data_IF_832251587751
#
_entry.id   IF_832251587751
#
_cell.length_a   1.000
_cell.length_b   1.000
_cell.length_c   1.000
_cell.angle_alpha   90.00
_cell.angle_beta   90.00
_cell.angle_gamma   90.00
#
_symmetry.space_group_name_H-M   'P 1'
#
loop_
_entity.id
_entity.type
_entity.pdbx_description
1 polymer ?
#
# COMPACT_ATOMS: atom_id res chain seq x y z
N UNK A 1 13.01 -41.73 -6.54
CA UNK A 1 12.43 -41.47 -7.42
C UNK A 1 11.01 -40.47 -7.42
N UNK A 2 10.03 -41.62 -6.68
CA UNK A 2 8.33 -41.09 -6.37
C UNK A 2 8.64 -40.03 -5.33
N UNK A 3 9.75 -39.52 -4.19
CA UNK A 3 9.51 -38.59 -3.13
C UNK A 3 9.99 -37.23 -3.96
N UNK A 4 10.59 -37.48 -5.13
CA UNK A 4 11.03 -36.17 -5.75
C UNK A 4 9.86 -35.31 -6.45
N UNK A 5 8.93 -36.16 -6.91
CA UNK A 5 7.53 -35.63 -7.63
C UNK A 5 6.81 -35.08 -6.68
N UNK A 6 6.55 -36.20 -5.33
CA UNK A 6 5.70 -35.82 -4.42
C UNK A 6 6.24 -34.45 -3.77
N UNK A 7 7.14 -34.05 -3.93
CA UNK A 7 7.74 -33.09 -3.45
C UNK A 7 7.43 -31.73 -4.01
N UNK A 8 7.41 -31.79 -6.02
CA UNK A 8 7.75 -31.02 -6.54
C UNK A 8 5.54 -30.85 -6.91
N UNK A 9 5.10 -31.63 -6.63
CA UNK A 9 3.88 -31.03 -6.22
C UNK A 9 3.25 -30.40 -5.41
N UNK A 10 3.79 -30.72 -4.28
CA UNK A 10 3.37 -30.23 -2.97
C UNK A 10 3.97 -28.65 -3.26
N UNK A 11 5.60 -28.91 -4.05
CA UNK A 11 5.57 -27.24 -4.08
C UNK A 11 4.69 -26.16 -4.85
N UNK A 12 4.61 -26.73 -5.71
CA UNK A 12 3.23 -26.49 -7.21
C UNK A 12 2.04 -25.60 -6.28
N UNK A 13 1.63 -27.11 -5.83
CA UNK A 13 0.12 -26.52 -4.78
C UNK A 13 0.66 -25.50 -3.62
N UNK A 14 1.44 -25.10 -3.00
CA UNK A 14 2.02 -24.11 -2.26
C UNK A 14 2.25 -22.61 -3.18
N UNK A 15 2.42 -23.09 -4.25
CA UNK A 15 3.01 -21.76 -5.48
C UNK A 15 1.78 -21.01 -5.90
N UNK A 16 0.43 -22.37 -5.91
CA UNK A 16 -0.75 -21.81 -6.18
C UNK A 16 -1.52 -21.42 -5.04
N UNK A 17 -1.46 -21.78 -3.77
CA UNK A 17 -1.88 -21.18 -2.70
C UNK A 17 -1.36 -19.40 -2.60
N UNK A 18 -0.12 -19.21 -2.42
CA UNK A 18 0.47 -18.06 -2.83
C UNK A 18 -0.14 -17.24 -3.25
N UNK A 19 -0.27 -17.83 -4.99
CA UNK A 19 -0.60 -16.86 -5.57
C UNK A 19 -2.44 -16.31 -5.41
N UNK A 20 -3.10 -17.13 -5.15
CA UNK A 20 -4.28 -16.78 -4.84
C UNK A 20 -4.36 -16.21 -3.61
N UNK A 21 -3.77 -16.14 -2.68
CA UNK A 21 -3.36 -14.65 -1.35
C UNK A 21 -2.52 -13.45 -1.97
N UNK A 22 -1.68 -13.49 -2.99
CA UNK A 22 -1.21 -12.59 -3.27
C UNK A 22 -2.75 -11.61 -4.05
N UNK A 23 -3.34 -12.08 -5.00
CA UNK A 23 -4.80 -11.18 -5.57
C UNK A 23 -5.32 -11.26 -4.06
N UNK A 24 -5.67 -12.07 -2.94
CA UNK A 24 -6.32 -11.38 -2.09
C UNK A 24 -5.81 -10.31 -1.38
N UNK A 25 -4.39 -9.87 -1.30
CA UNK A 25 -4.27 -8.85 -0.63
C UNK A 25 -4.23 -7.87 -1.75
N UNK A 26 -3.98 -7.53 -3.30
CA UNK A 26 -3.94 -6.85 -4.44
C UNK A 26 -5.32 -6.50 -4.03
N UNK A 27 -6.52 -7.33 -3.71
CA UNK A 27 -8.26 -7.02 -3.81
C UNK A 27 -8.70 -6.01 -2.43
N UNK A 28 -7.72 -6.30 -1.26
CA UNK A 28 -8.10 -5.62 -0.06
C UNK A 28 -7.27 -4.58 0.13
N UNK A 29 -5.78 -4.20 -0.65
CA UNK A 29 -5.49 -3.04 -0.58
C UNK A 29 -5.95 -2.32 -1.70
N UNK A 30 -6.20 -2.78 -3.00
CA UNK A 30 -6.87 -2.15 -4.07
C UNK A 30 -8.52 -1.33 -3.59
N UNK A 31 -9.43 -1.84 -2.18
CA UNK A 31 -10.55 -1.45 -1.34
C UNK A 31 -10.25 -0.94 -0.36
N UNK A 32 -8.84 0.02 -0.11
CA UNK A 32 -8.62 0.32 1.28
C UNK A 32 -8.51 2.06 0.81
N UNK A 33 -8.96 2.95 1.62
CA UNK A 33 -8.54 4.42 1.03
C UNK A 33 -8.09 5.12 2.53
N UNK A 34 -7.06 5.55 1.87
CA UNK A 34 -6.23 6.52 2.64
C UNK A 34 -6.25 8.23 2.04
N UNK A 35 -6.37 9.24 3.11
CA UNK A 35 -6.35 10.20 2.70
C UNK A 35 -5.42 11.31 3.92
N UNK A 36 -4.83 12.30 2.87
CA UNK A 36 -3.94 13.37 3.45
C UNK A 36 -4.08 14.70 3.19
N UNK A 37 -3.95 15.52 3.87
CA UNK A 37 -4.29 17.15 3.72
C UNK A 37 -2.90 17.55 3.70
N UNK A 38 -3.23 18.68 3.30
CA UNK A 38 -2.02 19.81 3.62
C UNK A 38 -2.41 21.22 3.53
N UNK A 39 -1.78 22.43 3.75
CA UNK A 39 -2.20 23.80 4.22
C UNK A 39 -3.90 23.82 5.06
N UNK A 40 -3.51 23.00 5.97
CA UNK A 40 -4.72 23.41 6.38
C UNK A 40 -5.58 22.80 5.96
N UNK A 41 -5.68 21.32 5.29
CA UNK A 41 -6.97 21.20 4.61
C UNK A 41 -7.20 21.97 3.21
N UNK A 42 -6.19 23.21 2.71
CA UNK A 42 -6.95 23.76 1.27
C UNK A 42 -6.14 22.16 0.58
N UNK A 43 -5.10 21.24 0.28
CA UNK A 43 -5.43 20.49 -0.88
C UNK A 43 -5.93 18.83 0.27
N UNK A 44 -6.58 18.05 -0.57
CA UNK A 44 -6.46 16.81 0.06
C UNK A 44 -6.64 15.83 -0.81
N UNK A 45 -5.31 14.66 -0.88
CA UNK A 45 -5.53 13.43 -1.77
C UNK A 45 -5.82 12.50 -1.06
N UNK A 46 -6.54 11.26 -1.88
CA UNK A 46 -7.15 10.17 -1.98
C UNK A 46 -6.59 9.39 -2.61
N UNK A 47 -5.81 8.05 -1.81
CA UNK A 47 -4.79 7.22 -2.29
C UNK A 47 -5.90 5.90 -2.02
N UNK A 48 -5.58 4.53 -2.91
CA UNK A 48 -5.92 3.45 -2.43
C UNK A 48 -4.56 2.84 -1.57
N UNK A 49 -4.63 1.35 -1.04
CA UNK A 49 -3.92 0.99 -0.49
C UNK A 49 -2.92 0.51 -1.51
N UNK A 50 -2.51 0.22 -2.76
CA UNK A 50 -1.39 0.46 -3.54
C UNK A 50 -1.08 1.41 -3.70
N UNK A 51 -1.29 2.53 -3.62
CA UNK A 51 -0.56 3.93 -3.58
C UNK A 51 -1.16 5.04 -5.27
N UNK A 52 -2.09 3.94 -5.34
CA UNK A 52 -2.83 4.91 -6.22
C UNK A 52 -3.24 5.98 -6.26
N UNK A 53 -3.36 7.18 -6.19
CA UNK A 53 -4.10 8.76 -6.29
C UNK A 53 -5.27 8.23 -6.99
N UNK A 54 -6.30 8.64 -6.12
CA UNK A 54 -7.89 8.35 -6.75
C UNK A 54 -8.57 9.51 -6.85
N UNK A 55 -7.95 10.91 -5.95
CA UNK A 55 -8.96 11.95 -6.33
C UNK A 55 -7.90 13.03 -5.69
N UNK A 56 -8.38 14.32 -6.00
CA UNK A 56 -7.27 15.34 -5.29
C UNK A 56 -8.07 16.39 -5.42
N UNK A 57 -8.66 17.18 -4.32
CA UNK A 57 -9.28 18.39 -3.86
C UNK A 57 -8.28 19.48 -3.42
N UNK A 58 -8.65 20.52 -4.31
CA UNK A 58 -8.22 21.86 -4.02
C UNK A 58 -9.06 22.61 -3.68
N UNK A 59 -9.34 23.27 -2.26
CA UNK A 59 -9.79 24.69 -2.09
C UNK A 59 -10.32 25.79 -3.32
N UNK A 60 -11.33 26.15 -3.43
CA UNK A 60 -11.40 27.22 -4.28
C UNK A 60 -10.50 28.45 -4.03
N UNK A 61 -10.31 28.67 -2.94
CA UNK A 61 -9.36 30.25 -2.13
C UNK A 61 -8.34 29.62 -2.68
N UNK A 62 -7.33 28.72 -3.42
CA UNK A 62 -6.05 28.48 -3.69
C UNK A 62 -5.85 29.25 -5.29
N UNK A 63 -7.02 28.93 -5.83
CA UNK A 63 -7.53 29.36 -7.41
C UNK A 63 -7.61 30.76 -7.33
N UNK A 64 -7.54 31.40 -6.16
CA UNK A 64 -8.11 33.15 -6.34
C UNK A 64 -6.90 33.64 -5.96
N UNK A 65 -5.78 32.70 -5.19
CA UNK A 65 -4.85 33.57 -4.73
C UNK A 65 -4.08 33.73 -5.95
N UNK A 66 -3.92 32.96 -7.08
CA UNK A 66 -3.51 32.95 -8.26
C UNK A 66 -2.03 32.81 -8.00
N UNK A 67 -1.49 32.15 -6.70
CA UNK A 67 -0.20 31.30 -6.61
C UNK A 67 0.02 30.41 -6.46
N UNK A 68 0.42 29.74 -7.87
CA UNK A 68 0.53 28.44 -8.81
C UNK A 68 1.51 27.63 -8.12
N UNK A 69 2.72 28.36 -7.92
CA UNK A 69 3.99 27.99 -6.98
C UNK A 69 3.74 27.53 -5.49
N UNK A 70 2.90 28.10 -4.90
CA UNK A 70 2.23 27.67 -3.40
C UNK A 70 1.35 26.19 -3.83
N UNK A 71 0.73 26.43 -4.96
CA UNK A 71 -0.29 25.54 -5.03
C UNK A 71 0.52 24.09 -5.55
N UNK A 72 1.23 23.83 -6.33
CA UNK A 72 2.13 23.20 -6.66
C UNK A 72 2.90 22.71 -4.81
N UNK A 73 3.24 22.77 -4.50
CA UNK A 73 3.88 22.85 -3.11
C UNK A 73 3.17 21.97 -2.16
N UNK A 74 1.55 22.70 -2.09
CA UNK A 74 0.62 21.84 -1.28
C UNK A 74 0.19 20.56 -2.08
N UNK A 75 0.27 20.76 -3.16
CA UNK A 75 -0.26 19.22 -3.83
C UNK A 75 0.70 18.22 -3.22
N UNK A 76 1.85 18.35 -3.63
CA UNK A 76 3.34 17.37 -3.50
C UNK A 76 3.28 17.35 -1.78
N UNK A 77 2.88 18.42 -1.29
CA UNK A 77 2.73 17.88 0.14
C UNK A 77 1.91 16.97 0.75
N UNK A 78 0.60 16.83 0.06
CA UNK A 78 -0.82 16.36 0.22
C UNK A 78 -0.37 14.97 -0.49
N UNK A 79 0.47 15.26 -1.61
CA UNK A 79 0.58 13.55 -2.39
C UNK A 79 1.31 12.76 -1.19
N UNK A 80 2.61 13.06 -0.70
CA UNK A 80 3.61 12.61 -0.01
C UNK A 80 3.07 12.04 1.41
N UNK A 81 2.58 13.28 2.05
CA UNK A 81 1.59 12.90 3.11
C UNK A 81 0.75 11.69 3.09
N UNK A 82 -0.17 11.27 2.22
CA UNK A 82 -0.84 10.65 1.90
C UNK A 82 -0.20 9.03 1.13
N UNK A 83 0.74 9.30 0.71
CA UNK A 83 1.67 8.56 0.24
C UNK A 83 2.56 7.14 1.80
N UNK A 84 3.04 8.53 2.42
CA UNK A 84 3.62 7.54 3.90
C UNK A 84 2.72 7.23 4.66
N UNK A 85 0.95 7.57 4.68
CA UNK A 85 -0.20 6.83 5.53
C UNK A 85 -0.26 5.23 4.50
N UNK A 86 -0.63 5.75 3.29
CA UNK A 86 -0.63 4.19 2.61
C UNK A 86 0.87 3.38 2.69
N UNK A 87 2.02 3.63 2.90
CA UNK A 87 2.56 2.41 3.04
C UNK A 87 2.75 1.85 4.39
N UNK A 88 1.96 2.42 5.29
CA UNK A 88 1.51 1.75 6.75
C UNK A 88 0.28 0.78 7.17
N UNK A 89 -0.59 1.61 5.84
CA UNK A 89 -1.74 0.93 5.33
C UNK A 89 -1.23 -0.93 4.39
N UNK A 90 -0.31 -0.63 3.93
CA UNK A 90 0.15 -1.55 3.04
C UNK A 90 1.30 -2.57 3.58
N UNK A 91 1.69 -1.68 4.99
CA UNK A 91 1.76 -3.01 6.05
C UNK A 91 1.18 -3.63 6.55
N UNK A 92 0.23 -3.11 7.27
CA UNK A 92 -0.74 -3.74 8.30
C UNK A 92 -1.62 -4.49 7.35
N UNK A 93 -2.06 -4.47 6.19
CA UNK A 93 -2.82 -5.19 5.30
C UNK A 93 -2.01 -6.75 4.94
N UNK A 94 -0.72 -6.37 4.40
CA UNK A 94 0.11 -7.64 4.52
C UNK A 94 1.11 -8.37 5.63
N UNK A 95 1.06 -7.91 6.88
CA UNK A 95 0.85 -8.39 8.26
C UNK A 95 0.05 -9.11 8.19
N UNK A 96 -1.37 -8.99 8.24
CA UNK A 96 -2.74 -9.30 8.52
C UNK A 96 -2.82 -10.62 7.87
N UNK A 97 -2.61 -10.10 6.42
CA UNK A 97 -2.84 -11.52 5.66
C UNK A 97 -1.60 -12.26 5.86
N UNK A 98 -0.12 -12.53 6.02
CA UNK A 98 0.54 -13.20 6.25
C UNK A 98 0.16 -13.81 7.63
N UNK A 99 -0.54 -13.18 8.59
CA UNK A 99 -0.90 -13.85 9.95
C UNK A 99 -1.56 -14.92 9.63
N UNK A 100 -2.53 -15.02 8.37
CA UNK A 100 -3.47 -16.33 7.81
C UNK A 100 -3.30 -17.67 7.18
N UNK A 101 -1.27 -17.06 7.09
CA UNK A 101 -0.57 -18.01 6.15
C UNK A 101 0.83 -18.90 7.03
N UNK A 102 0.25 -20.26 7.40
CA UNK A 102 1.38 -21.10 7.92
C UNK A 102 3.16 -21.14 7.34
N UNK A 103 3.29 -20.01 6.66
CA UNK A 103 4.39 -19.99 6.07
C UNK A 103 5.67 -20.07 7.16
N UNK A 104 6.64 -20.88 6.88
CA UNK A 104 7.99 -20.76 8.22
C UNK A 104 8.93 -19.78 7.75
N UNK A 105 9.02 -18.84 8.28
CA UNK A 105 10.26 -17.31 8.29
C UNK A 105 9.46 -16.38 7.25
N UNK A 106 8.21 -16.41 6.99
CA UNK A 106 7.55 -15.52 5.98
C UNK A 106 7.66 -14.14 7.41
N UNK A 107 7.40 -14.36 8.81
CA UNK A 107 7.48 -13.30 9.43
C UNK A 107 8.72 -12.46 9.98
N UNK A 108 9.54 -13.65 9.83
CA UNK A 108 10.29 -12.61 10.12
C UNK A 108 11.26 -11.52 8.56
N UNK A 109 10.74 -12.25 7.38
CA UNK A 109 11.14 -11.59 6.42
C UNK A 109 9.95 -9.94 6.26
N UNK A 110 9.13 -10.21 6.79
CA UNK A 110 7.96 -9.25 7.23
C UNK A 110 8.70 -8.22 7.54
N UNK A 111 9.48 -8.42 8.94
CA UNK A 111 10.44 -7.81 9.85
C UNK A 111 11.22 -6.90 9.50
N UNK A 112 12.01 -7.74 8.07
CA UNK A 112 12.75 -7.06 7.87
C UNK A 112 12.34 -5.82 6.93
N UNK A 113 11.31 -5.99 6.23
CA UNK A 113 10.95 -5.13 5.18
C UNK A 113 10.52 -4.13 5.75
N UNK A 114 9.72 -3.89 7.19
CA UNK A 114 9.11 -2.92 8.14
C UNK A 114 10.36 -1.93 8.32
N UNK A 115 11.64 -2.83 8.09
CA UNK A 115 12.67 -2.32 9.29
C UNK A 115 13.72 -1.76 7.97
N UNK A 116 13.29 -1.48 7.03
CA UNK A 116 14.20 -0.67 6.28
C UNK A 116 13.85 1.05 6.46
N UNK A 117 15.01 1.53 6.31
CA UNK A 117 15.11 2.59 6.42
C UNK A 117 15.02 3.42 5.04
N UNK A 118 13.97 4.49 4.91
CA UNK A 118 13.54 5.43 4.25
C UNK A 118 14.79 6.24 3.16
#
# INVERSE_FOLDING_TARGET
MFKSLGNLASMMKQAQQMGGKLDEVNQKLSAERVKGESGAGLVSVEMNGMGEVLQVSIAPELFEKQDGELMEDLVRAAVNTTREKTKEVHARVTQEMAAGMNIPGLEQALEQFGKQPD
#
